data_IF_703013113772
#
_entry.id   IF_703013113772
#
_cell.length_a   1.000
_cell.length_b   1.000
_cell.length_c   1.000
_cell.angle_alpha   90.00
_cell.angle_beta   90.00
_cell.angle_gamma   90.00
#
_symmetry.space_group_name_H-M   'P 1'
#
loop_
_entity.id
_entity.type
_entity.pdbx_description
1 polymer ?
#
# COMPACT_ATOMS: atom_id res chain seq x y z
N UNK A 1 10.11 1.77 19.51
CA UNK A 1 10.03 0.96 17.67
C UNK A 1 9.96 1.52 16.31
N UNK A 2 11.20 1.23 15.19
CA UNK A 2 10.62 2.08 14.42
C UNK A 2 9.65 2.26 13.26
N UNK A 3 9.15 3.22 12.80
CA UNK A 3 8.10 2.79 12.00
C UNK A 3 8.05 3.70 10.74
N UNK A 4 7.01 3.37 9.60
CA UNK A 4 6.73 4.60 8.84
C UNK A 4 5.60 5.24 8.88
N UNK A 5 5.27 6.27 8.62
CA UNK A 5 4.59 7.05 8.82
C UNK A 5 3.69 6.81 7.71
N UNK A 6 2.25 7.81 8.00
CA UNK A 6 1.44 7.69 6.55
C UNK A 6 1.73 8.31 5.49
N UNK A 7 2.21 7.47 4.16
CA UNK A 7 2.72 8.17 2.94
C UNK A 7 1.66 7.13 1.97
N UNK A 8 2.20 7.64 0.56
CA UNK A 8 1.89 7.01 -0.98
C UNK A 8 3.32 6.95 -1.59
N UNK A 9 3.42 5.95 -2.45
CA UNK A 9 4.47 6.23 -3.35
C UNK A 9 4.08 6.70 -4.94
N UNK A 10 4.64 8.19 -4.74
CA UNK A 10 3.85 9.11 -6.01
C UNK A 10 4.49 8.39 -7.79
N UNK A 11 5.56 8.10 -7.54
CA UNK A 11 6.46 7.26 -8.55
C UNK A 11 6.33 6.25 -9.07
N UNK A 12 5.46 5.04 -7.68
CA UNK A 12 5.50 3.87 -7.92
C UNK A 12 3.54 3.35 -9.07
N UNK A 13 4.05 2.36 -9.36
CA UNK A 13 2.73 1.98 -10.55
C UNK A 13 2.27 1.26 -9.18
N UNK A 14 2.98 -0.23 -8.89
CA UNK A 14 2.47 -0.97 -7.83
C UNK A 14 3.73 -1.00 -6.96
N UNK A 15 3.70 -0.87 -5.99
CA UNK A 15 4.50 -1.45 -4.80
C UNK A 15 4.31 -2.35 -3.93
N UNK A 16 5.06 -3.07 -3.42
CA UNK A 16 5.23 -4.45 -2.52
C UNK A 16 6.06 -4.50 -1.20
N UNK A 17 5.40 -5.38 -0.55
CA UNK A 17 6.28 -5.16 0.85
C UNK A 17 6.39 -7.24 0.74
N UNK A 18 7.19 -7.82 1.24
CA UNK A 18 7.63 -9.16 1.56
C UNK A 18 8.01 -9.19 2.91
N UNK A 19 7.84 -10.15 3.47
CA UNK A 19 7.59 -10.02 4.84
C UNK A 19 8.44 -11.53 5.64
N UNK A 20 9.78 -11.46 6.07
CA UNK A 20 10.00 -12.24 6.54
C UNK A 20 10.11 -12.89 7.78
N UNK A 21 9.93 -11.86 9.01
CA UNK A 21 9.70 -11.89 9.71
C UNK A 21 8.28 -11.28 10.21
N UNK A 22 7.54 -11.72 11.66
CA UNK A 22 6.43 -11.05 11.74
C UNK A 22 7.28 -9.27 12.75
N UNK A 23 6.17 -8.70 13.44
CA UNK A 23 7.11 -7.86 14.16
C UNK A 23 5.89 -6.21 13.91
N UNK A 24 5.73 -5.66 12.72
CA UNK A 24 5.32 -4.56 12.46
C UNK A 24 4.22 -5.01 11.47
N UNK A 25 3.09 -4.38 11.56
CA UNK A 25 1.68 -4.97 10.10
C UNK A 25 1.51 -3.83 9.54
N UNK A 26 1.22 -3.88 8.43
CA UNK A 26 1.24 -2.60 7.59
C UNK A 26 -0.57 -2.21 7.46
N UNK A 27 -0.77 -0.85 7.44
CA UNK A 27 -2.03 -0.48 7.89
C UNK A 27 -2.19 0.57 6.37
N UNK A 28 -3.69 -0.32 5.86
CA UNK A 28 -3.96 0.81 4.82
C UNK A 28 -4.89 1.82 4.71
N UNK A 29 -4.90 2.78 4.58
CA UNK A 29 -6.30 3.70 4.62
C UNK A 29 -6.92 3.38 3.38
N UNK A 30 -8.28 3.68 3.59
CA UNK A 30 -9.22 3.46 2.71
C UNK A 30 -9.56 4.79 1.51
N UNK A 31 -9.46 4.40 0.21
CA UNK A 31 -9.17 5.80 -0.43
C UNK A 31 -10.53 6.52 -0.53
N UNK A 32 -11.43 6.16 -0.13
CA UNK A 32 -12.37 6.81 -0.60
C UNK A 32 -13.46 6.75 0.71
N UNK A 33 -12.43 8.70 0.62
CA UNK A 33 -13.43 9.51 1.77
C UNK A 33 -15.22 9.58 1.62
N UNK A 34 -16.01 9.19 0.76
CA UNK A 34 -17.24 9.34 1.43
C UNK A 34 -17.88 8.46 2.39
N UNK A 35 -17.35 7.18 2.70
CA UNK A 35 -17.53 6.57 3.39
C UNK A 35 -16.98 7.12 5.06
N UNK A 36 -16.31 8.09 4.95
CA UNK A 36 -15.86 8.98 6.32
C UNK A 36 -16.87 9.88 6.43
N UNK A 37 -17.84 10.22 5.26
CA UNK A 37 -18.76 11.44 5.29
C UNK A 37 -20.54 10.60 5.93
N UNK A 38 -20.07 9.32 6.44
CA UNK A 38 -21.19 8.80 6.98
C UNK A 38 -21.70 9.27 8.26
N UNK A 39 -23.38 10.26 8.27
CA UNK A 39 -23.39 10.75 9.66
C UNK A 39 -24.37 9.93 10.34
N UNK A 40 -24.46 8.76 9.54
CA UNK A 40 -25.19 7.66 10.56
C UNK A 40 -23.95 6.37 11.00
N UNK A 41 -24.36 6.59 12.41
CA UNK A 41 -23.35 5.56 12.85
C UNK A 41 -24.26 3.99 12.87
N UNK A 42 -23.45 3.47 12.00
CA UNK A 42 -23.59 1.77 11.51
C UNK A 42 -22.53 1.17 12.10
N UNK A 43 -22.98 0.36 13.19
CA UNK A 43 -22.06 -0.68 13.70
C UNK A 43 -21.76 -1.52 12.60
N UNK A 44 -20.50 -1.55 11.83
CA UNK A 44 -20.45 -2.14 10.64
C UNK A 44 -19.36 -3.73 11.35
N UNK A 45 -19.45 -4.78 11.16
CA UNK A 45 -18.76 -5.81 11.93
C UNK A 45 -17.07 -5.89 10.82
N UNK A 46 -16.87 -5.32 9.66
CA UNK A 46 -15.63 -5.64 8.50
C UNK A 46 -14.98 -4.08 8.72
N UNK A 47 -15.74 -3.17 9.24
CA UNK A 47 -15.03 -1.95 8.94
C UNK A 47 -14.67 -1.08 10.34
N UNK A 48 -13.47 -1.60 10.87
CA UNK A 48 -12.89 0.02 12.12
C UNK A 48 -12.82 0.37 11.66
N UNK A 49 -13.63 1.64 10.67
CA UNK A 49 -13.04 2.92 10.45
C UNK A 49 -12.01 3.10 9.07
N UNK A 50 -11.70 4.02 8.50
CA UNK A 50 -11.04 4.35 7.43
C UNK A 50 -9.64 3.65 7.72
N UNK A 51 -9.25 2.41 8.22
CA UNK A 51 -7.98 1.77 8.33
C UNK A 51 -8.29 0.62 8.20
N UNK A 52 -7.44 -0.37 7.81
CA UNK A 52 -7.44 -2.00 7.77
C UNK A 52 -5.95 -2.39 8.06
N UNK A 53 -5.82 -3.12 9.11
CA UNK A 53 -4.71 -3.45 9.48
C UNK A 53 -4.22 -4.78 8.89
N UNK A 54 -2.91 -5.04 8.08
CA UNK A 54 -2.56 -6.33 7.20
C UNK A 54 -1.16 -6.73 8.22
N UNK A 55 -1.78 -7.92 8.89
CA UNK A 55 -0.61 -8.69 9.51
C UNK A 55 0.48 -8.89 9.19
N UNK A 56 1.43 -8.96 9.71
CA UNK A 56 2.95 -8.96 9.05
C UNK A 56 3.19 -10.69 9.21
N UNK A 57 2.79 -11.16 8.50
CA UNK A 57 3.15 -13.04 8.93
C UNK A 57 4.61 -13.70 8.00
N UNK A 58 5.52 -14.06 8.65
CA UNK A 58 6.56 -14.55 7.93
C UNK A 58 6.07 -15.31 6.13
N UNK A 59 6.76 -14.88 4.95
CA UNK A 59 6.43 -15.31 3.70
C UNK A 59 5.08 -14.59 3.07
N UNK A 60 4.25 -13.47 3.41
CA UNK A 60 3.44 -12.86 3.21
C UNK A 60 4.28 -11.84 1.92
N UNK A 61 3.24 -12.16 1.30
CA UNK A 61 3.78 -10.86 -0.06
C UNK A 61 2.10 -10.19 0.15
N UNK A 62 2.98 -8.45 0.11
CA UNK A 62 1.29 -7.46 -0.12
C UNK A 62 2.15 -6.97 -1.36
N UNK A 63 1.19 -6.75 -2.49
CA UNK A 63 1.10 -5.81 -3.85
C UNK A 63 0.10 -4.82 -3.78
N UNK A 64 -0.03 -3.86 -3.83
CA UNK A 64 -0.39 -2.64 -3.61
C UNK A 64 -0.85 -1.48 -4.79
N UNK A 65 -1.19 -0.62 -5.14
CA UNK A 65 -1.36 0.64 -6.14
C UNK A 65 -0.42 1.32 -5.36
N UNK A 66 0.46 2.20 -5.80
CA UNK A 66 1.77 2.83 -5.40
C UNK A 66 1.02 3.78 -4.90
N UNK A 67 -0.24 4.81 -5.30
CA UNK A 67 -1.15 5.79 -4.74
C UNK A 67 -1.80 5.22 -3.22
N UNK A 68 -1.70 4.18 -3.04
CA UNK A 68 -3.04 3.79 -1.79
C UNK A 68 -1.99 4.32 -0.26
N UNK A 69 -2.38 4.93 0.62
CA UNK A 69 -1.90 5.27 1.45
C UNK A 69 -1.57 4.48 2.32
N UNK A 70 -1.06 4.48 3.45
CA UNK A 70 -0.67 3.12 4.03
C UNK A 70 0.86 3.50 5.10
N UNK A 71 0.63 2.71 6.34
CA UNK A 71 1.54 3.04 7.30
C UNK A 71 2.24 1.78 8.17
N UNK A 72 2.92 1.86 8.68
CA UNK A 72 4.03 0.47 9.57
C UNK A 72 3.33 1.13 10.78
N UNK A 73 2.91 -0.33 11.29
CA UNK A 73 2.82 -0.03 13.18
C UNK A 73 4.26 -0.02 13.57
N UNK A 74 4.40 0.42 15.14
CA UNK A 74 5.73 0.54 15.76
C UNK A 74 6.19 -1.21 15.78
N UNK A 75 7.22 -1.22 15.42
CA UNK A 75 7.84 -2.56 15.95
C UNK A 75 8.26 -2.45 17.65
N UNK A 76 7.48 -3.95 18.13
CA UNK A 76 7.57 -3.41 19.43
C UNK A 76 7.93 -5.06 20.26
N UNK A 77 8.76 -5.67 19.22
CA UNK A 77 9.22 -6.92 19.79
C UNK A 77 10.76 -6.72 20.08
N UNK A 78 11.62 -7.78 20.80
CA UNK A 78 12.87 -7.80 20.95
C UNK A 78 13.81 -8.64 20.41
N UNK A 79 13.01 -8.83 18.80
CA UNK A 79 13.96 -9.42 17.38
C UNK A 79 13.66 -8.91 16.63
N UNK A 80 14.62 -9.02 15.93
CA UNK A 80 14.99 -7.70 14.33
C UNK A 80 13.89 -8.15 13.80
N UNK A 81 13.51 -6.95 12.80
CA UNK A 81 12.19 -7.36 11.81
C UNK A 81 13.42 -7.06 10.26
N UNK A 82 12.26 -8.09 9.88
CA UNK A 82 13.20 -7.77 7.96
C UNK A 82 12.35 -7.68 6.77
N UNK A 83 11.97 -7.16 6.43
CA UNK A 83 11.39 -6.97 5.09
C UNK A 83 11.84 -6.65 4.18
N UNK A 84 11.33 -6.68 2.93
CA UNK A 84 11.54 -6.30 1.95
C UNK A 84 10.67 -5.40 0.70
N UNK A 85 10.90 -4.10 0.70
CA UNK A 85 9.52 -3.43 -0.20
C UNK A 85 10.57 -3.01 -1.31
N UNK A 86 9.53 -3.12 -2.35
CA UNK A 86 9.38 -2.30 -3.51
C UNK A 86 8.69 -1.75 -4.53
N UNK A 87 9.11 -0.85 -5.56
CA UNK A 87 8.42 -0.36 -6.44
C UNK A 87 8.82 -0.68 -7.80
N UNK A 88 7.65 -0.59 -8.03
CA UNK A 88 7.90 -0.80 -10.23
C UNK A 88 7.13 0.30 -10.75
N UNK A 89 8.10 0.50 -11.90
CA UNK A 89 7.54 1.69 -12.84
C UNK A 89 7.32 0.87 -14.37
N UNK A 90 6.32 1.45 -14.57
CA UNK A 90 5.93 1.11 -15.86
C UNK A 90 6.71 1.39 -17.07
N UNK A 91 6.99 0.51 -18.28
CA UNK A 91 8.45 0.62 -19.45
C UNK A 91 7.91 0.59 -20.39
N UNK A 92 8.16 1.77 -21.71
CA UNK A 92 7.29 1.70 -22.86
C UNK A 92 6.33 2.52 -23.00
N UNK A 93 5.46 1.95 -24.03
CA UNK A 93 4.35 2.91 -24.25
C UNK A 93 2.95 2.61 -23.44
N UNK A 94 2.88 4.02 -22.69
CA UNK A 94 1.64 3.71 -21.44
C UNK A 94 0.47 4.73 -22.44
N UNK A 95 -0.87 4.15 -21.41
CA UNK A 95 -2.15 5.22 -21.97
C UNK A 95 -2.64 5.09 -23.24
N UNK A 96 -2.65 4.09 -23.81
CA UNK A 96 -2.72 3.82 -25.17
C UNK A 96 -4.52 4.01 -25.76
N UNK A 97 -4.37 5.17 -26.16
CA UNK A 97 -6.03 5.69 -26.76
C UNK A 97 -7.17 4.55 -27.57
N UNK A 98 -8.34 4.79 -28.01
CA UNK A 98 -9.10 3.54 -28.41
C UNK A 98 -8.22 3.11 -29.69
N UNK A 99 -7.37 3.77 -30.33
CA UNK A 99 -7.06 3.21 -31.21
C UNK A 99 -5.45 2.26 -31.14
N UNK A 100 -5.01 2.30 -29.84
CA UNK A 100 -3.63 1.77 -29.90
C UNK A 100 -3.05 2.44 -29.81
N UNK A 101 -2.77 3.80 -30.17
CA UNK A 101 -1.81 5.07 -30.01
C UNK A 101 -1.53 5.24 -28.58
N UNK A 102 -0.16 5.10 -28.23
CA UNK A 102 0.30 5.39 -26.58
C UNK A 102 0.33 6.76 -26.65
N UNK A 103 -0.41 7.12 -25.41
CA UNK A 103 -0.40 8.65 -25.01
C UNK A 103 0.80 9.27 -24.70
N UNK A 104 1.98 8.40 -24.03
CA UNK A 104 3.11 8.75 -23.69
C UNK A 104 4.12 7.14 -23.82
N UNK A 105 5.37 7.46 -23.53
CA UNK A 105 6.14 6.54 -23.98
C UNK A 105 7.34 6.58 -22.73
N UNK A 106 7.33 5.91 -21.67
CA UNK A 106 8.73 5.78 -20.55
C UNK A 106 9.68 4.96 -20.90
N UNK A 107 10.68 5.56 -20.40
CA UNK A 107 12.28 5.12 -21.25
C UNK A 107 12.73 5.45 -19.82
N UNK A 108 13.06 3.57 -19.28
CA UNK A 108 13.83 3.93 -17.77
C UNK A 108 15.14 2.89 -18.47
N UNK A 109 16.37 4.01 -18.21
CA UNK A 109 17.61 3.55 -18.34
C UNK A 109 18.03 2.30 -16.57
#
# INVERSE_FOLDING_TARGET
GACHPLHRHNYSYLSGVYYFTEGSDTVFQDPVDIRNLDTLEITRDYFDGPFENIKAEPGKLLIFPGWLRHYSNPHGGDKDRYTMSFNSLPHGPVNAGPQGVPMANLNIL
#
